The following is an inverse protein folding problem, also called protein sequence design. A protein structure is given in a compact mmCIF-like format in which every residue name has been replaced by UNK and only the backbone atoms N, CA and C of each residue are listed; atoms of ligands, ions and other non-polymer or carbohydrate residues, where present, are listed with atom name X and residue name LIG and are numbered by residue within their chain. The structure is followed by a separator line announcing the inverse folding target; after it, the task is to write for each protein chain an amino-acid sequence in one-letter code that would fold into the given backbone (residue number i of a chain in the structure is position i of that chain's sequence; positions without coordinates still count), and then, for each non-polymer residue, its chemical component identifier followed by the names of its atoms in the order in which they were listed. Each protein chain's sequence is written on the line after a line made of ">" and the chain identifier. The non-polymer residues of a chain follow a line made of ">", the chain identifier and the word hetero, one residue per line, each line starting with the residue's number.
data_IF_498867972448
#
_entry.id   IF_498867972448
#
_cell.length_a   1.000
_cell.length_b   1.000
_cell.length_c   1.000
_cell.angle_alpha   90.00
_cell.angle_beta   90.00
_cell.angle_gamma   90.00
#
_symmetry.space_group_name_H-M   'P 1'
#
loop_
_entity.id
_entity.type
_entity.pdbx_description
1 polymer ?
#
# COMPACT_ATOMS: atom_id res chain seq x y z
N UNK A 1 -15.51 -42.33 21.34
CA UNK A 1 -15.08 -40.78 21.19
C UNK A 1 -13.97 -40.50 20.15
N UNK A 2 -14.42 -39.69 19.18
CA UNK A 2 -13.58 -39.12 18.71
C UNK A 2 -12.39 -38.28 18.86
N UNK A 3 -11.44 -38.73 18.54
CA UNK A 3 -10.12 -37.62 18.90
C UNK A 3 -10.28 -36.18 19.07
N UNK A 4 -10.00 -35.48 19.68
CA UNK A 4 -10.13 -34.22 19.65
C UNK A 4 -8.85 -33.47 18.46
N UNK A 5 -9.70 -32.18 17.84
CA UNK A 5 -8.98 -31.98 16.58
C UNK A 5 -8.66 -30.42 17.87
N UNK A 6 -6.82 -29.93 17.33
CA UNK A 6 -6.43 -28.65 17.91
C UNK A 6 -6.33 -28.14 16.43
N UNK A 7 -5.96 -26.69 16.62
CA UNK A 7 -6.23 -25.81 15.56
C UNK A 7 -5.40 -24.83 16.13
N UNK A 8 -4.34 -24.55 15.37
CA UNK A 8 -3.54 -23.01 15.69
C UNK A 8 -4.00 -21.78 14.76
N UNK A 9 -3.65 -21.21 15.18
CA UNK A 9 -4.41 -18.92 14.80
C UNK A 9 -3.46 -19.10 13.89
N UNK A 10 -2.13 -18.96 14.38
CA UNK A 10 -1.53 -17.55 13.30
C UNK A 10 -1.13 -18.68 11.93
N UNK A 11 -1.12 -17.93 10.93
CA UNK A 11 -0.60 -19.06 9.36
C UNK A 11 -1.75 -19.87 9.23
N UNK A 12 -2.75 -20.40 10.12
CA UNK A 12 -3.15 -21.88 9.86
C UNK A 12 -4.81 -21.14 10.25
N UNK A 13 -5.70 -20.85 10.89
CA UNK A 13 -6.80 -20.51 10.64
C UNK A 13 -6.65 -18.90 10.25
N UNK A 14 -5.61 -18.37 10.69
CA UNK A 14 -5.93 -16.38 9.90
C UNK A 14 -4.58 -16.79 8.99
N UNK A 15 -4.76 -16.04 7.75
CA UNK A 15 -3.79 -15.97 6.44
C UNK A 15 -2.75 -14.74 7.62
N UNK A 16 -2.61 -14.45 8.36
CA UNK A 16 -2.07 -13.34 9.22
C UNK A 16 -1.11 -14.13 10.17
N UNK A 17 -1.04 -13.17 11.12
CA UNK A 17 -0.38 -13.34 12.83
C UNK A 17 -0.58 -12.28 13.38
N UNK A 18 -1.08 -12.56 14.62
CA UNK A 18 -1.80 -11.30 15.59
C UNK A 18 -1.03 -10.65 16.30
N UNK A 19 0.40 -11.35 16.29
CA UNK A 19 1.34 -10.77 17.19
C UNK A 19 1.58 -9.06 16.27
N UNK A 20 1.63 -9.57 14.57
CA UNK A 20 2.21 -8.52 13.49
C UNK A 20 0.94 -7.59 13.60
N UNK A 21 -0.12 -8.38 13.44
CA UNK A 21 -1.45 -7.61 13.80
C UNK A 21 -1.70 -6.48 14.77
N UNK A 22 -1.33 -6.79 15.56
CA UNK A 22 -1.51 -6.36 17.10
C UNK A 22 -0.49 -5.08 17.43
N UNK A 23 0.55 -5.26 16.91
CA UNK A 23 1.53 -4.33 16.57
C UNK A 23 1.64 -2.95 15.88
N UNK A 24 1.03 -3.60 14.34
CA UNK A 24 0.77 -2.70 13.27
C UNK A 24 -0.53 -1.85 13.93
N UNK A 25 -1.71 -2.42 14.68
CA UNK A 25 -2.64 -2.20 15.07
C UNK A 25 -2.47 -0.42 15.93
N UNK A 26 -1.25 -1.20 16.92
CA UNK A 26 -0.86 0.05 17.34
C UNK A 26 -0.26 1.34 16.86
N UNK A 27 1.12 0.63 16.26
CA UNK A 27 1.89 1.60 15.70
C UNK A 27 0.80 2.65 14.33
N UNK A 28 0.03 2.62 14.15
CA UNK A 28 -1.08 3.57 13.33
C UNK A 28 -1.45 4.29 14.06
N UNK A 29 -2.26 4.14 15.52
CA UNK A 29 -2.62 4.80 16.00
C UNK A 29 -2.16 5.73 17.44
N UNK A 30 -1.20 4.96 17.95
CA UNK A 30 -0.22 5.41 19.04
C UNK A 30 1.26 4.71 18.81
N UNK A 31 2.00 5.62 17.56
CA UNK A 31 3.53 5.05 17.16
C UNK A 31 4.30 5.01 18.73
N UNK A 32 4.47 5.55 19.73
CA UNK A 32 5.22 6.39 20.42
C UNK A 32 4.95 4.72 21.18
N UNK A 33 3.95 4.71 21.89
CA UNK A 33 3.26 3.25 22.40
C UNK A 33 3.66 2.14 21.52
N UNK A 34 3.79 1.93 20.42
CA UNK A 34 3.93 0.76 20.23
C UNK A 34 5.83 0.44 20.02
N UNK A 35 5.93 1.87 19.98
CA UNK A 35 8.08 1.76 20.19
C UNK A 35 8.38 1.22 21.93
N UNK A 36 7.40 1.70 22.53
CA UNK A 36 7.66 1.77 24.29
C UNK A 36 7.76 -0.07 23.96
N UNK A 37 6.41 -0.69 23.97
CA UNK A 37 6.19 -1.67 23.94
C UNK A 37 7.65 -3.06 23.52
N UNK A 38 8.31 -2.35 22.93
CA UNK A 38 8.99 -3.20 21.96
C UNK A 38 9.93 -3.06 23.73
N UNK A 39 9.91 -2.66 24.79
CA UNK A 39 11.48 -2.48 26.18
C UNK A 39 10.35 -3.92 26.81
N UNK A 40 9.23 -4.49 26.35
CA UNK A 40 8.95 -5.32 27.20
C UNK A 40 9.37 -6.47 27.01
N UNK A 41 9.93 -6.09 25.92
CA UNK A 41 10.96 -7.84 25.39
C UNK A 41 11.61 -8.28 26.28
N UNK A 42 12.28 -7.18 27.02
CA UNK A 42 13.51 -7.73 28.41
C UNK A 42 12.60 -8.79 29.10
N UNK A 43 11.12 -8.51 29.47
CA UNK A 43 10.89 -9.42 30.53
C UNK A 43 10.34 -10.72 29.72
N UNK A 44 9.99 -11.11 28.40
CA UNK A 44 9.91 -12.45 27.79
C UNK A 44 9.37 -11.96 26.47
N UNK A 45 8.96 -12.68 25.50
CA UNK A 45 7.71 -12.80 24.69
C UNK A 45 6.69 -12.84 25.06
N UNK A 46 5.78 -12.90 26.43
CA UNK A 46 4.68 -13.39 26.41
C UNK A 46 4.06 -12.04 27.11
N UNK A 47 5.41 -11.49 27.43
CA UNK A 47 4.53 -9.89 28.41
C UNK A 47 4.40 -8.89 27.01
N UNK A 48 5.78 -8.97 26.17
CA UNK A 48 5.36 -7.92 25.14
C UNK A 48 3.97 -8.71 24.40
N UNK A 49 3.49 -9.53 24.22
CA UNK A 49 2.67 -10.04 23.79
C UNK A 49 1.01 -9.49 24.36
N UNK A 50 1.26 -9.94 25.75
CA UNK A 50 0.13 -9.15 26.39
C UNK A 50 0.22 -7.55 26.50
N UNK A 51 1.29 -7.36 26.59
CA UNK A 51 0.86 -5.45 26.39
C UNK A 51 0.55 -5.12 25.23
N UNK A 52 0.79 -5.68 24.09
CA UNK A 52 0.22 -5.57 22.57
C UNK A 52 -1.20 -5.75 22.58
N UNK A 53 -2.01 -7.23 23.41
CA UNK A 53 -3.19 -7.28 23.23
C UNK A 53 -3.91 -5.97 24.25
N UNK A 54 -3.40 -5.82 25.11
CA UNK A 54 -4.45 -4.94 25.93
C UNK A 54 -4.28 -3.19 25.86
N UNK A 55 -3.50 -2.75 24.77
CA UNK A 55 -3.49 -1.65 24.11
C UNK A 55 -3.91 -1.34 22.75
N UNK A 56 -3.99 -2.85 22.00
CA UNK A 56 -3.77 -2.65 20.37
C UNK A 56 -5.62 -2.98 20.39
N UNK A 57 -6.65 -2.17 19.70
CA UNK A 57 -7.73 -2.53 19.03
C UNK A 57 -8.00 -3.06 17.83
N UNK A 58 -8.39 -4.39 18.19
CA UNK A 58 -8.26 -5.17 17.01
C UNK A 58 -9.57 -5.30 16.75
N UNK A 59 -10.07 -5.56 15.48
CA UNK A 59 -11.85 -6.04 14.95
C UNK A 59 -10.90 -7.64 14.80
N UNK A 60 -11.59 -8.55 15.03
CA UNK A 60 -11.48 -9.61 15.11
C UNK A 60 -12.42 -10.33 13.82
N UNK A 61 -13.46 -9.32 13.78
CA UNK A 61 -14.55 -9.77 12.56
C UNK A 61 -13.81 -9.43 10.82
N UNK A 62 -13.11 -8.54 11.10
CA UNK A 62 -11.95 -8.00 9.72
C UNK A 62 -11.01 -8.80 9.23
N UNK A 63 -10.68 -10.14 10.62
CA UNK A 63 -9.69 -11.28 10.05
C UNK A 63 -9.55 -11.47 9.17
N UNK A 64 -8.44 -11.87 7.79
CA UNK A 64 -9.00 -12.53 7.09
C UNK A 64 -8.63 -14.15 7.34
N UNK A 65 -10.09 -15.03 7.02
CA UNK A 65 -10.08 -16.50 7.74
C UNK A 65 -9.26 -17.11 6.25
N UNK A 66 -8.80 -18.65 6.67
CA UNK A 66 -8.29 -19.52 5.40
C UNK A 66 -9.87 -20.01 5.41
N UNK A 67 -10.30 -19.84 4.77
CA UNK A 67 -11.86 -20.71 4.22
C UNK A 67 -11.96 -21.57 3.82
N UNK A 68 -10.39 -22.21 3.53
CA UNK A 68 -10.46 -23.69 3.33
C UNK A 68 -10.17 -24.51 4.53
N UNK A 69 -9.48 -24.22 5.26
CA UNK A 69 -9.32 -24.32 7.20
C UNK A 69 -10.72 -24.11 7.79
N UNK A 70 -11.49 -23.27 7.39
CA UNK A 70 -12.79 -23.12 8.35
C UNK A 70 -13.49 -23.96 7.64
N UNK A 71 -14.45 -24.60 6.13
CA UNK A 71 -14.76 -25.17 6.06
C UNK A 71 -14.57 -26.94 6.09
N UNK A 72 -12.95 -26.80 6.30
CA UNK A 72 -13.09 -28.46 7.13
C UNK A 72 -13.36 -28.61 9.05
N UNK A 73 -12.75 -27.96 9.47
CA UNK A 73 -13.02 -27.53 10.65
C UNK A 73 -14.88 -27.67 10.86
N UNK A 74 -15.53 -27.03 10.18
CA UNK A 74 -16.94 -26.95 10.02
C UNK A 74 -17.70 -28.70 10.02
N UNK A 75 -16.87 -28.87 8.75
CA UNK A 75 -17.44 -30.28 8.81
C UNK A 75 -16.75 -31.74 9.84
N UNK A 76 -15.82 -31.77 10.31
CA UNK A 76 -15.25 -32.23 11.52
C UNK A 76 -15.94 -32.06 12.89
N UNK A 77 -16.72 -30.71 13.13
CA UNK A 77 -17.69 -30.55 13.74
C UNK A 77 -19.33 -31.01 13.64
N UNK A 78 -19.40 -30.85 12.76
CA UNK A 78 -21.03 -31.67 12.25
C UNK A 78 -20.96 -33.02 12.29
N UNK A 79 -20.01 -34.13 13.00
CA UNK A 79 -18.74 -34.69 12.43
C UNK A 79 -19.30 -35.47 14.36
N UNK A 80 -19.53 -34.50 14.72
CA UNK A 80 -19.53 -34.84 16.33
C UNK A 80 -18.47 -34.27 17.09
N UNK A 81 -16.81 -34.25 16.43
CA UNK A 81 -15.95 -33.62 16.20
C UNK A 81 -15.66 -32.82 17.74
N UNK A 82 -14.99 -32.95 18.36
CA UNK A 82 -14.63 -31.80 20.04
C UNK A 82 -13.46 -30.76 18.85
N UNK A 83 -13.06 -29.46 19.18
CA UNK A 83 -12.19 -28.95 18.22
C UNK A 83 -11.81 -27.46 19.22
N UNK A 84 -10.58 -27.52 19.32
CA UNK A 84 -9.97 -26.70 20.35
C UNK A 84 -9.34 -25.41 19.46
N UNK A 85 -8.84 -24.45 20.08
CA UNK A 85 -7.85 -23.76 19.21
C UNK A 85 -6.31 -23.17 20.43
N UNK A 86 -5.33 -23.66 20.16
CA UNK A 86 -3.95 -23.70 20.69
C UNK A 86 -3.17 -22.37 20.13
N UNK A 87 -2.77 -21.42 20.76
CA UNK A 87 -1.67 -20.32 19.56
C UNK A 87 -0.97 -19.67 20.84
N UNK A 88 0.24 -19.52 20.48
CA UNK A 88 1.11 -19.16 20.66
C UNK A 88 0.92 -17.07 21.24
N UNK A 89 -0.29 -16.72 20.52
CA UNK A 89 -0.90 -15.90 20.45
C UNK A 89 -1.22 -15.37 22.46
N UNK A 90 -2.08 -14.23 22.47
CA UNK A 90 -2.39 -13.57 24.14
C UNK A 90 -3.66 -14.20 23.64
N UNK A 91 -4.08 -14.95 25.44
CA UNK A 91 -5.30 -15.75 25.75
C UNK A 91 -6.80 -14.62 24.95
N UNK A 92 -6.50 -13.92 25.35
CA UNK A 92 -7.91 -12.57 25.21
C UNK A 92 -8.10 -12.51 23.37
N UNK A 93 -7.47 -12.34 22.59
CA UNK A 93 -7.61 -12.57 21.37
C UNK A 93 -7.85 -14.06 21.02
N UNK A 94 -6.96 -15.02 21.75
CA UNK A 94 -7.66 -16.10 21.12
C UNK A 94 -9.30 -16.51 21.34
N UNK A 95 -9.39 -16.16 22.73
CA UNK A 95 -10.98 -15.98 22.92
C UNK A 95 -11.72 -15.55 22.46
N UNK A 96 -11.50 -13.84 22.02
CA UNK A 96 -12.67 -13.74 21.20
C UNK A 96 -12.75 -14.03 19.76
N UNK A 97 -11.08 -14.95 19.06
CA UNK A 97 -11.49 -15.14 18.06
C UNK A 97 -12.74 -16.73 17.97
N UNK A 98 -12.61 -17.37 19.24
CA UNK A 98 -13.36 -18.26 19.64
C UNK A 98 -14.81 -18.38 19.85
N UNK A 99 -14.84 -16.93 20.50
CA UNK A 99 -15.90 -16.58 20.37
C UNK A 99 -17.16 -16.19 19.25
N UNK A 100 -15.94 -15.33 18.15
CA UNK A 100 -16.87 -14.53 17.40
C UNK A 100 -16.87 -15.52 16.07
N UNK A 101 -16.14 -16.85 16.07
CA UNK A 101 -16.20 -18.32 15.56
C UNK A 101 -18.09 -19.17 15.64
N UNK A 102 -17.83 -19.45 17.11
CA UNK A 102 -18.80 -20.38 17.84
C UNK A 102 -18.21 -21.82 17.74
N UNK A 103 -16.59 -22.30 16.45
CA UNK A 103 -17.03 -23.91 16.52
C UNK A 103 -16.41 -24.21 17.45
N UNK A 104 -15.55 -23.72 18.29
CA UNK A 104 -14.47 -24.05 19.47
C UNK A 104 -15.41 -24.42 21.02
N UNK A 105 -14.43 -25.81 21.06
CA UNK A 105 -15.04 -26.36 22.71
C UNK A 105 -14.15 -25.97 23.81
N UNK A 106 -13.28 -25.07 23.43
CA UNK A 106 -11.84 -24.29 24.09
C UNK A 106 -10.81 -24.21 23.62
N UNK A 107 -10.36 -23.13 24.27
CA UNK A 107 -8.96 -22.40 24.12
C UNK A 107 -8.01 -22.55 24.75
N UNK A 108 -6.70 -22.43 24.09
CA UNK A 108 -5.19 -22.56 24.55
C UNK A 108 -4.41 -21.06 24.21
N UNK A 109 -4.00 -20.35 25.08
CA UNK A 109 -3.33 -19.24 24.63
C UNK A 109 -2.22 -18.46 25.82
N UNK A 110 -1.19 -18.00 25.25
CA UNK A 110 -0.58 -17.56 26.23
C UNK A 110 -0.45 -16.45 27.14
N UNK A 111 -0.45 -16.46 28.55
CA UNK A 111 -1.17 -16.28 29.61
C UNK A 111 0.30 -14.86 30.31
N UNK A 112 0.92 -14.62 29.70
CA UNK A 112 1.43 -13.21 29.79
C UNK A 112 2.72 -13.47 30.55
N UNK A 113 3.04 -15.02 30.99
CA UNK A 113 3.84 -15.59 31.29
C UNK A 113 4.83 -16.79 31.23
N UNK A 114 3.85 -17.74 30.38
CA UNK A 114 4.38 -18.71 29.25
C UNK A 114 3.65 -18.45 28.40
N UNK A 115 4.90 -18.63 27.25
CA UNK A 115 4.86 -18.13 25.75
C UNK A 115 3.81 -19.74 24.94
N UNK A 116 3.08 -19.97 25.12
CA UNK A 116 3.01 -21.22 24.41
C UNK A 116 3.25 -21.23 23.25
N UNK A 117 4.61 -21.78 22.50
CA UNK A 117 4.93 -22.01 21.57
C UNK A 117 5.94 -23.46 21.24
N UNK A 118 5.77 -24.13 20.34
CA UNK A 118 6.79 -24.74 20.14
C UNK A 118 6.43 -25.90 21.47
N UNK A 119 7.80 -26.58 21.96
CA UNK A 119 8.15 -27.51 23.39
C UNK A 119 7.03 -26.91 23.98
N UNK A 120 6.81 -25.42 24.77
CA UNK A 120 5.25 -25.44 25.83
C UNK A 120 4.28 -25.45 25.25
N UNK A 121 3.88 -25.38 24.08
CA UNK A 121 2.85 -26.05 23.41
C UNK A 121 2.30 -27.34 23.50
N UNK A 122 3.41 -28.12 22.78
CA UNK A 122 3.57 -29.30 22.64
C UNK A 122 3.27 -30.53 24.36
N UNK A 123 4.05 -29.25 25.23
CA UNK A 123 3.55 -30.25 26.57
C UNK A 123 2.33 -30.14 27.31
N UNK A 124 1.88 -29.07 27.03
CA UNK A 124 0.25 -28.31 27.35
C UNK A 124 -0.41 -28.87 26.88
N UNK A 125 -0.43 -29.12 25.61
CA UNK A 125 -1.28 -30.14 25.15
C UNK A 125 -1.23 -31.57 25.56
N UNK A 126 -0.18 -32.21 25.81
CA UNK A 126 0.22 -34.07 26.05
C UNK A 126 -0.56 -33.58 27.09
N UNK A 127 -0.29 -32.84 28.43
CA UNK A 127 -1.29 -32.75 29.51
C UNK A 127 -2.76 -32.60 29.70
N UNK A 128 -3.01 -32.28 29.15
CA UNK A 128 -4.67 -31.55 28.94
C UNK A 128 -5.36 -32.96 28.12
N UNK A 129 -4.66 -33.23 26.79
CA UNK A 129 -5.31 -34.91 26.18
C UNK A 129 -4.41 -35.97 26.25
N UNK A 130 -3.42 -35.83 26.73
CA UNK A 130 -2.98 -36.86 26.27
C UNK A 130 -1.61 -37.49 25.25
N UNK A 131 -0.73 -37.48 25.59
CA UNK A 131 0.19 -37.85 24.33
C UNK A 131 -0.35 -38.74 23.00
N UNK A 132 -0.15 -38.30 21.39
CA UNK A 132 -1.13 -39.37 20.87
C UNK A 132 -2.42 -39.33 20.84
N UNK A 133 -2.96 -38.46 21.33
CA UNK A 133 -4.41 -39.00 21.80
C UNK A 133 -5.49 -37.06 21.05
N UNK A 134 -4.89 -36.55 20.16
CA UNK A 134 -5.48 -35.54 19.80
C UNK A 134 -4.92 -35.15 18.06
N UNK A 135 -5.22 -34.73 17.47
CA UNK A 135 -4.87 -34.29 15.92
C UNK A 135 -4.77 -32.94 16.06
N UNK A 136 -3.59 -32.43 15.42
CA UNK A 136 -3.47 -31.07 15.39
C UNK A 136 -2.97 -30.61 13.78
N UNK A 137 -3.65 -29.25 13.71
CA UNK A 137 -3.73 -28.62 12.51
C UNK A 137 -2.55 -27.41 12.86
N UNK A 138 -1.73 -27.23 12.31
CA UNK A 138 -0.13 -25.87 11.71
C UNK A 138 -0.21 -25.80 10.53
N UNK A 139 0.92 -24.85 10.20
CA UNK A 139 1.57 -24.48 9.35
C UNK A 139 2.57 -24.20 9.13
N UNK A 140 3.81 -24.25 10.67
CA UNK A 140 4.67 -23.83 10.87
C UNK A 140 6.23 -24.41 11.53
N UNK A 141 7.26 -24.19 11.05
CA UNK A 141 8.02 -24.97 11.55
C UNK A 141 8.01 -25.22 13.69
N UNK A 142 7.77 -24.55 13.68
CA UNK A 142 7.30 -24.33 15.45
C UNK A 142 6.19 -25.20 15.84
N UNK A 143 5.31 -26.03 14.91
CA UNK A 143 4.67 -26.90 15.24
C UNK A 143 5.31 -28.57 14.96
N UNK A 144 6.30 -28.35 14.89
CA UNK A 144 7.06 -29.86 14.44
C UNK A 144 7.06 -30.76 15.78
N UNK A 145 7.18 -29.48 17.23
CA UNK A 145 6.98 -30.46 18.36
C UNK A 145 5.70 -30.73 18.68
N UNK A 146 4.51 -30.19 18.66
CA UNK A 146 3.68 -30.76 18.75
C UNK A 146 3.41 -32.24 17.71
N UNK A 147 3.23 -32.08 16.26
CA UNK A 147 2.83 -33.42 15.61
C UNK A 147 3.89 -34.39 15.85
N UNK A 148 5.04 -34.09 16.89
CA UNK A 148 5.73 -35.33 17.32
C UNK A 148 5.48 -36.12 18.20
N UNK A 149 4.37 -35.12 18.85
CA UNK A 149 3.38 -35.73 20.57
C UNK A 149 1.59 -35.76 19.47
N UNK A 150 1.32 -35.54 18.45
CA UNK A 150 -0.11 -35.83 18.15
C UNK A 150 -0.11 -36.95 17.39
N UNK A 151 -1.69 -37.35 17.41
CA UNK A 151 -2.13 -38.66 16.62
C UNK A 151 -2.01 -38.74 14.96
N UNK A 152 -2.57 -37.55 14.71
CA UNK A 152 -2.79 -37.40 13.23
C UNK A 152 -2.19 -35.66 12.93
N UNK A 153 -1.12 -35.57 12.28
CA UNK A 153 -0.54 -33.87 11.53
C UNK A 153 -1.03 -33.77 10.72
N UNK A 154 -2.03 -32.59 10.74
CA UNK A 154 -2.57 -31.74 9.39
C UNK A 154 -2.03 -30.45 8.99
N UNK A 155 -1.36 -30.19 7.82
CA UNK A 155 -0.36 -29.05 7.37
C UNK A 155 -1.79 -28.33 6.34
N UNK A 156 -1.77 -26.91 7.34
CA UNK A 156 -2.31 -26.13 6.64
C UNK A 156 -1.65 -25.24 5.94
N UNK A 157 -1.52 -25.13 4.47
CA UNK A 157 -0.55 -24.31 3.61
C UNK A 157 0.84 -24.67 4.19
N UNK A 158 1.46 -24.77 3.23
CA UNK A 158 3.11 -24.26 3.55
C UNK A 158 3.80 -24.83 2.49
N UNK A 159 5.29 -24.13 2.40
CA UNK A 159 6.26 -24.54 1.50
C UNK A 159 7.31 -25.46 2.16
N UNK A 160 7.41 -26.42 1.50
CA UNK A 160 8.01 -27.87 1.17
C UNK A 160 9.52 -27.38 1.95
N UNK A 161 9.49 -27.80 3.23
CA UNK A 161 11.59 -28.42 3.62
C UNK A 161 11.23 -29.06 5.30
N UNK A 162 9.89 -28.05 5.59
CA UNK A 162 9.56 -28.64 7.05
C UNK A 162 8.97 -30.14 6.87
N UNK A 163 8.28 -29.85 5.62
CA UNK A 163 7.03 -31.16 5.21
C UNK A 163 7.80 -32.76 5.38
N UNK A 164 9.26 -32.34 5.01
CA UNK A 164 10.22 -33.55 4.72
C UNK A 164 10.62 -34.25 6.20
N UNK A 165 10.72 -33.44 7.08
CA UNK A 165 10.68 -33.53 8.77
C UNK A 165 9.25 -34.45 9.36
N UNK A 166 8.20 -34.15 8.48
CA UNK A 166 7.02 -34.71 9.42
C UNK A 166 7.15 -36.59 8.84
N UNK A 167 7.51 -36.58 7.27
CA UNK A 167 7.10 -37.73 6.66
C UNK A 167 8.28 -39.11 6.93
N UNK A 168 9.21 -38.33 8.14
CA UNK A 168 10.18 -39.51 8.28
C UNK A 168 9.81 -40.44 9.77
N UNK A 169 8.76 -40.15 10.22
CA UNK A 169 8.20 -41.26 11.27
C UNK A 169 7.05 -41.16 11.58
N UNK A 170 5.99 -40.34 11.14
CA UNK A 170 4.27 -40.30 11.83
C UNK A 170 3.45 -40.81 10.99
N UNK A 171 2.30 -41.34 11.74
CA UNK A 171 1.23 -41.94 11.28
C UNK A 171 0.61 -40.96 10.70
N UNK A 172 0.10 -40.40 9.39
CA UNK A 172 -1.16 -40.10 8.64
C UNK A 172 -0.78 -38.20 8.87
N UNK A 173 -0.06 -38.21 7.32
CA UNK A 173 0.07 -36.68 7.24
C UNK A 173 -1.38 -36.06 6.31
N UNK A 174 -2.54 -35.30 6.69
CA UNK A 174 -3.47 -34.97 5.38
C UNK A 174 -3.07 -33.09 5.38
N UNK A 175 -3.21 -33.17 4.01
CA UNK A 175 -2.94 -31.34 3.67
C UNK A 175 -3.43 -30.63 2.96
N UNK A 176 -4.42 -29.77 3.98
CA UNK A 176 -5.17 -28.70 3.46
C UNK A 176 -4.09 -27.60 2.75
N UNK A 177 -4.88 -27.71 1.29
CA UNK A 177 -3.63 -26.80 0.11
C UNK A 177 -4.62 -25.43 0.42
N UNK A 178 -3.70 -24.69 0.56
CA UNK A 178 -4.38 -22.95 0.58
C UNK A 178 -3.68 -22.27 -0.24
N UNK A 179 -3.85 -21.33 -0.97
CA UNK A 179 -3.81 -20.59 -1.46
C UNK A 179 -2.74 -19.53 -1.62
N UNK A 180 -1.22 -19.61 -2.41
CA UNK A 180 -0.04 -19.36 -1.92
C UNK A 180 0.02 -17.39 -2.76
N UNK A 181 1.33 -16.74 -1.88
CA UNK A 181 1.45 -15.81 -2.85
C UNK A 181 1.64 -15.94 -4.11
N UNK A 182 1.32 -15.45 -5.07
CA UNK A 182 2.42 -15.37 -6.37
C UNK A 182 3.27 -14.37 -6.56
N UNK A 183 4.05 -14.26 -7.66
CA UNK A 183 4.57 -13.24 -8.28
C UNK A 183 3.93 -12.12 -8.34
N UNK A 184 2.86 -12.07 -8.84
CA UNK A 184 1.39 -11.34 -9.58
C UNK A 184 1.20 -10.81 -8.15
N UNK A 185 0.93 -10.90 -6.62
CA UNK A 185 0.38 -10.37 -5.24
C UNK A 185 1.96 -9.46 -5.20
N UNK A 186 2.70 -10.13 -5.15
CA UNK A 186 3.65 -8.83 -4.59
C UNK A 186 3.93 -7.58 -5.79
N UNK A 187 4.17 -7.82 -7.04
CA UNK A 187 3.89 -6.51 -7.76
C UNK A 187 2.87 -6.07 -7.70
N UNK A 188 1.76 -6.95 -7.65
CA UNK A 188 0.44 -5.96 -7.21
C UNK A 188 0.77 -4.79 -5.80
N UNK A 189 1.30 -5.14 -5.07
CA UNK A 189 1.96 -4.46 -3.77
C UNK A 189 2.82 -3.24 -4.14
N UNK A 190 3.39 -3.51 -4.62
CA UNK A 190 4.41 -2.75 -5.69
C UNK A 190 3.74 -1.14 -6.46
N UNK A 191 2.44 -1.29 -6.47
CA UNK A 191 1.15 -0.56 -7.38
C UNK A 191 2.05 0.24 -8.40
N UNK A 192 2.52 -0.99 -9.92
CA UNK A 192 3.11 -0.04 -10.72
C UNK A 192 2.24 0.46 -11.77
N UNK A 193 0.91 0.70 -11.13
CA UNK A 193 0.06 1.77 -12.06
C UNK A 193 0.15 3.47 -11.82
N UNK A 194 0.98 3.19 -10.43
CA UNK A 194 0.96 4.53 -9.68
C UNK A 194 2.42 5.00 -10.11
N UNK A 195 3.31 4.05 -10.74
CA UNK A 195 4.93 4.68 -11.11
C UNK A 195 4.52 5.45 -12.52
N UNK A 196 3.61 5.35 -13.12
CA UNK A 196 3.56 6.63 -14.28
C UNK A 196 3.54 7.86 -13.55
N UNK A 197 3.08 8.47 -12.59
CA UNK A 197 3.51 9.84 -11.92
C UNK A 197 4.60 10.15 -12.16
N UNK A 198 5.70 9.56 -12.23
CA UNK A 198 7.16 9.18 -11.76
C UNK A 198 7.21 9.43 -13.42
N UNK A 199 6.66 9.41 -14.45
CA UNK A 199 7.43 9.55 -15.64
C UNK A 199 7.56 10.86 -16.17
N UNK A 200 6.80 12.20 -15.27
CA UNK A 200 7.25 13.18 -14.70
C UNK A 200 8.70 14.01 -14.54
N UNK A 201 9.83 12.76 -14.27
CA UNK A 201 10.85 12.87 -13.88
C UNK A 201 11.59 13.16 -15.73
N UNK A 202 10.64 12.52 -16.82
CA UNK A 202 11.98 12.73 -17.94
C UNK A 202 10.98 14.37 -18.27
N UNK A 203 10.45 14.81 -18.25
CA UNK A 203 10.00 16.10 -18.42
C UNK A 203 10.89 17.03 -19.04
N UNK A 204 11.78 17.31 -18.03
CA UNK A 204 13.33 18.22 -18.27
C UNK A 204 14.22 17.95 -19.12
N UNK A 205 14.45 16.41 -19.44
CA UNK A 205 15.26 15.99 -20.48
C UNK A 205 14.28 16.30 -21.72
N UNK A 206 13.07 16.23 -21.83
CA UNK A 206 12.10 16.59 -23.26
C UNK A 206 12.17 17.34 -23.74
N UNK A 207 11.61 18.65 -22.29
CA UNK A 207 11.69 20.07 -22.71
C UNK A 207 12.71 20.21 -23.35
N UNK A 208 14.09 20.04 -22.97
CA UNK A 208 15.47 19.94 -23.72
C UNK A 208 15.87 19.44 -24.72
N UNK A 209 15.45 18.56 -25.67
CA UNK A 209 15.36 17.85 -26.55
C UNK A 209 16.96 16.92 -25.84
N UNK A 210 17.09 16.69 -24.83
CA UNK A 210 18.61 16.25 -24.51
C UNK A 210 18.32 14.71 -24.44
N UNK A 211 17.07 14.09 -24.21
CA UNK A 211 17.02 12.84 -23.57
C UNK A 211 17.64 11.68 -24.07
N UNK A 212 18.43 11.68 -25.16
CA UNK A 212 19.56 10.66 -25.99
C UNK A 212 20.49 10.90 -24.94
N UNK A 213 20.51 12.00 -24.69
CA UNK A 213 22.33 12.20 -24.05
C UNK A 213 22.21 11.71 -22.64
N UNK A 214 20.83 11.96 -21.75
CA UNK A 214 20.27 11.75 -20.24
C UNK A 214 19.48 11.03 -20.05
N UNK A 215 19.24 10.11 -21.09
CA UNK A 215 18.63 8.74 -20.39
C UNK A 215 19.18 8.13 -19.44
N UNK A 216 20.11 7.54 -18.93
CA UNK A 216 20.91 6.77 -18.28
C UNK A 216 20.55 7.29 -16.60
N UNK A 217 20.83 9.07 -16.72
CA UNK A 217 20.09 9.93 -15.38
C UNK A 217 18.88 9.49 -15.03
N UNK A 218 18.08 9.91 -16.48
CA UNK A 218 16.92 10.10 -16.26
C UNK A 218 15.82 8.60 -15.78
N UNK A 219 16.50 7.35 -16.62
CA UNK A 219 16.00 5.94 -16.13
C UNK A 219 16.09 6.05 -14.64
N UNK A 220 17.80 6.03 -14.27
CA UNK A 220 17.97 5.94 -12.59
C UNK A 220 17.15 6.65 -11.86
N UNK A 221 16.92 7.86 -12.23
CA UNK A 221 15.74 8.97 -11.78
C UNK A 221 14.85 8.32 -11.18
N UNK A 222 13.87 7.62 -12.48
CA UNK A 222 12.57 7.06 -12.83
C UNK A 222 12.96 6.11 -11.40
N UNK A 223 13.40 5.24 -11.97
CA UNK A 223 13.44 3.83 -10.85
C UNK A 223 13.31 4.21 -9.57
N UNK A 224 14.29 5.05 -9.12
CA UNK A 224 14.52 5.90 -7.72
C UNK A 224 13.08 5.90 -7.48
N UNK A 225 12.40 6.94 -7.98
CA UNK A 225 11.05 7.33 -7.56
C UNK A 225 9.78 6.35 -7.53
N UNK A 226 10.23 5.50 -8.42
CA UNK A 226 9.13 4.24 -8.19
C UNK A 226 9.58 3.49 -7.07
N UNK A 227 10.62 2.75 -6.45
CA UNK A 227 11.09 1.98 -5.65
C UNK A 227 10.79 2.68 -4.05
N UNK A 228 11.17 4.19 -4.23
CA UNK A 228 10.74 5.13 -2.89
C UNK A 228 9.00 5.34 -2.35
N UNK A 229 7.97 5.89 -4.01
CA UNK A 229 6.54 5.50 -3.46
C UNK A 229 6.55 4.27 -3.30
N UNK A 230 6.83 3.13 -3.94
CA UNK A 230 6.54 1.52 -3.48
C UNK A 230 6.55 1.16 -1.81
N UNK A 231 7.29 1.89 -1.48
CA UNK A 231 7.78 1.84 -0.27
C UNK A 231 6.82 2.35 0.55
N UNK A 232 6.75 3.85 0.28
CA UNK A 232 5.83 4.41 0.98
C UNK A 232 4.17 3.74 0.73
N UNK A 233 4.09 3.18 -0.25
CA UNK A 233 2.38 2.64 -0.49
C UNK A 233 2.35 1.38 0.51
N UNK A 234 3.52 0.43 0.46
CA UNK A 234 3.12 -0.55 1.01
C UNK A 234 2.95 -0.42 3.09
N UNK A 235 4.43 0.72 3.41
CA UNK A 235 4.26 1.27 4.57
C UNK A 235 2.92 2.17 4.54
N UNK A 236 1.97 2.66 4.15
CA UNK A 236 0.58 2.94 3.98
C UNK A 236 -0.15 2.03 4.19
N UNK A 237 -0.19 1.11 3.12
CA UNK A 237 -1.24 0.05 3.42
C UNK A 237 -1.08 -1.34 4.36
N UNK A 238 -0.34 -1.26 5.21
CA UNK A 238 0.49 -1.66 6.60
C UNK A 238 0.20 -1.21 7.78
N UNK A 239 -0.14 0.10 7.65
CA UNK A 239 -0.86 1.29 8.85
C UNK A 239 -2.38 1.00 8.50
N UNK A 240 -3.01 0.86 7.41
CA UNK A 240 -3.84 1.26 7.16
C UNK A 240 -5.36 -0.23 7.01
N UNK A 241 -4.33 -1.13 7.34
CA UNK A 241 -5.28 -2.59 7.22
C UNK A 241 -6.83 -2.45 8.18
N UNK A 242 -7.42 -2.16 8.92
CA UNK A 242 -7.98 -1.81 9.01
C UNK A 242 -8.95 -1.05 8.98
N UNK A 243 -8.91 -0.31 8.29
CA UNK A 243 -9.54 0.75 6.98
C UNK A 243 -9.77 0.02 6.07
N UNK A 244 -8.27 -0.30 5.45
CA UNK A 244 -8.61 -0.86 3.76
C UNK A 244 -9.46 -2.54 4.00
N UNK A 245 -9.87 -2.91 5.16
CA UNK A 245 -10.41 -4.35 5.01
C UNK A 245 -12.34 -3.87 5.57
N UNK A 246 -12.45 -2.93 5.60
CA UNK A 246 -13.42 -2.18 5.89
C UNK A 246 -14.00 -1.63 4.52
N UNK A 247 -13.40 -1.59 3.49
CA UNK A 247 -13.50 -0.48 2.13
C UNK A 247 -13.94 -1.72 0.70
N UNK A 248 -15.12 -0.92 0.40
CA UNK A 248 -15.95 -2.53 -1.15
C UNK A 248 -14.44 -2.83 -2.15
N UNK A 249 -13.32 -1.88 -2.44
CA UNK A 249 -12.57 -2.00 -3.15
C UNK A 249 -11.06 -2.36 -2.36
N UNK A 250 -10.51 -1.65 -1.84
CA UNK A 250 -9.99 -1.73 -0.80
C UNK A 250 -9.13 -3.24 0.22
N UNK A 251 -10.43 -3.83 0.72
CA UNK A 251 -10.16 -5.25 1.03
C UNK A 251 -9.15 -6.23 0.48
N UNK A 252 -9.57 -5.79 -0.60
CA UNK A 252 -8.89 -6.87 -1.85
C UNK A 252 -7.21 -6.53 -1.77
N UNK A 253 -6.55 -5.50 -1.23
CA UNK A 253 -5.51 -5.09 -1.42
C UNK A 253 -4.51 -6.23 -0.94
N UNK A 254 -3.13 -6.71 -1.24
CA UNK A 254 -2.61 -7.88 -0.87
C UNK A 254 -2.50 -7.81 0.72
N UNK A 255 -2.20 -7.31 1.42
CA UNK A 255 -1.79 -7.07 2.83
C UNK A 255 -3.18 -7.20 3.52
N UNK A 256 -3.96 -6.53 3.14
CA UNK A 256 -5.34 -6.54 3.58
C UNK A 256 -6.37 -7.70 3.64
N UNK A 257 -6.14 -8.43 2.60
CA UNK A 257 -6.69 -9.47 1.91
C UNK A 257 -5.89 -10.87 2.62
N UNK A 258 -4.81 -10.41 3.30
CA UNK A 258 -3.46 -11.98 3.44
C UNK A 258 -2.84 -12.46 2.52
N UNK A 259 -3.53 -12.14 1.34
CA UNK A 259 -2.48 -12.64 -0.03
C UNK A 259 -0.66 -12.70 0.70
N UNK A 260 -0.31 -12.13 0.81
CA UNK A 260 1.14 -11.68 0.96
C UNK A 260 0.85 -11.11 2.28
N UNK A 261 1.86 -12.15 3.23
CA UNK A 261 2.22 -12.15 4.05
C UNK A 261 2.64 -10.74 4.90
N UNK A 262 2.19 -10.45 6.25
CA UNK A 262 2.27 -8.66 6.45
C UNK A 262 4.05 -8.10 7.11
N UNK A 263 4.52 -9.02 7.04
CA UNK A 263 5.95 -9.40 7.84
C UNK A 263 6.71 -9.47 5.92
N UNK A 264 6.32 -9.93 4.87
CA UNK A 264 7.29 -9.22 3.79
C UNK A 264 6.92 -7.58 3.64
N UNK A 265 5.93 -7.54 3.59
CA UNK A 265 5.31 -5.39 3.50
C UNK A 265 5.95 -5.41 4.59
N UNK A 266 6.87 -5.42 5.60
CA UNK A 266 7.84 -4.97 6.53
C UNK A 266 9.09 -4.91 6.18
N UNK A 267 9.51 -6.21 5.71
CA UNK A 267 10.85 -6.17 5.00
C UNK A 267 10.73 -5.59 3.85
N UNK A 268 9.77 -5.62 2.54
CA UNK A 268 10.04 -4.84 1.39
C UNK A 268 10.28 -3.35 1.26
N UNK A 269 9.18 -2.79 2.60
CA UNK A 269 9.32 -1.90 2.54
C UNK A 269 11.25 -0.68 3.11
N UNK A 270 11.28 -0.91 3.85
CA UNK A 270 12.65 -0.43 4.39
C UNK A 270 13.75 -1.54 2.87
N UNK A 271 13.64 -2.15 2.75
CA UNK A 271 14.77 -3.46 1.86
C UNK A 271 14.29 -1.92 0.23
N UNK A 272 12.86 -1.23 -0.04
CA UNK A 272 13.36 -0.77 -1.55
C UNK A 272 13.40 0.77 -1.28
N UNK A 273 13.51 0.92 0.23
CA UNK A 273 14.18 2.73 0.59
C UNK A 273 15.65 2.78 -0.04
N UNK A 274 16.11 1.68 0.97
CA UNK A 274 17.53 1.62 0.88
C UNK A 274 17.72 1.33 -0.65
N UNK A 275 17.27 0.25 -1.50
CA UNK A 275 17.37 0.67 -2.76
C UNK A 275 17.50 1.39 -3.65
N UNK A 276 16.06 2.52 -3.39
CA UNK A 276 15.75 3.61 -3.78
C UNK A 276 16.82 4.74 -3.55
N UNK A 277 17.69 5.12 -2.22
CA UNK A 277 18.75 5.95 -2.19
C UNK A 277 20.34 4.83 -2.26
N UNK A 278 20.42 3.78 -2.95
CA UNK A 278 21.42 3.25 -2.95
C UNK A 278 21.57 3.80 -4.63
N UNK A 279 20.96 3.91 -5.31
CA UNK A 279 20.73 4.37 -6.45
C UNK A 279 21.18 5.96 -6.66
N UNK A 280 20.92 6.89 -5.45
CA UNK A 280 21.26 7.91 -5.67
C UNK A 280 22.81 8.32 -5.50
N UNK A 281 23.39 7.22 -5.31
CA UNK A 281 25.09 7.13 -5.53
C UNK A 281 25.78 7.63 -7.37
N UNK A 282 24.86 7.26 -7.95
CA UNK A 282 25.10 7.44 -9.26
C UNK A 282 24.50 8.33 -9.82
N UNK A 283 23.96 9.53 -9.28
CA UNK A 283 23.40 10.83 -9.65
C UNK A 283 24.09 11.68 -8.46
N UNK A 284 23.96 13.09 -8.85
CA UNK A 284 23.95 14.49 -8.30
C UNK A 284 23.68 13.92 -6.83
N UNK A 285 24.73 14.04 -5.82
CA UNK A 285 24.58 14.44 -4.60
C UNK A 285 23.60 15.20 -4.38
N UNK A 286 23.33 16.10 -4.54
CA UNK A 286 21.57 16.92 -4.16
C UNK A 286 20.82 16.12 -4.91
N UNK A 287 20.60 15.40 -5.50
CA UNK A 287 19.03 14.33 -6.21
C UNK A 287 18.75 13.06 -4.76
N UNK A 288 19.85 13.19 -4.41
CA UNK A 288 19.73 12.36 -2.98
C UNK A 288 19.08 13.31 -1.21
N UNK A 289 18.63 14.57 -1.55
CA UNK A 289 18.57 15.52 -0.84
C UNK A 289 16.79 15.66 -1.42
N UNK A 290 16.36 16.06 -3.01
CA UNK A 290 15.44 15.88 -3.94
C UNK A 290 14.26 14.73 -2.94
N UNK A 291 14.85 13.70 -3.34
CA UNK A 291 14.51 11.76 -3.45
C UNK A 291 14.30 12.19 -1.29
N UNK A 292 14.67 12.29 -0.76
CA UNK A 292 14.53 12.79 0.55
C UNK A 292 13.24 13.71 1.22
N UNK A 293 13.52 14.99 0.58
CA UNK A 293 12.67 15.94 0.81
C UNK A 293 11.21 15.41 0.33
N UNK A 294 11.27 14.56 -1.15
CA UNK A 294 9.75 13.12 -1.53
C UNK A 294 9.45 12.19 -0.47
N UNK A 295 10.43 12.03 0.41
CA UNK A 295 9.87 11.05 1.26
C UNK A 295 9.24 11.63 2.44
N UNK A 296 10.49 12.42 2.73
CA UNK A 296 9.12 13.37 3.83
C UNK A 296 7.99 13.72 3.28
N UNK A 297 8.06 14.49 2.30
CA UNK A 297 6.54 14.90 2.06
C UNK A 297 5.50 13.95 1.83
N UNK A 298 5.25 12.81 1.23
CA UNK A 298 4.69 12.08 1.06
C UNK A 298 4.39 11.34 2.25
N UNK A 299 5.31 10.79 2.97
CA UNK A 299 4.78 10.71 4.46
C UNK A 299 3.70 11.62 5.41
N UNK A 300 4.49 12.57 5.45
CA UNK A 300 3.66 14.28 5.46
C UNK A 300 2.23 13.99 5.26
N UNK A 301 2.03 13.80 3.81
CA UNK A 301 0.67 13.88 3.13
C UNK A 301 0.06 12.61 3.83
N UNK A 302 0.80 11.85 3.97
CA UNK A 302 -0.32 10.47 4.29
C UNK A 302 -0.47 10.23 5.86
N UNK A 303 0.19 10.90 6.17
CA UNK A 303 -0.29 10.69 7.71
C UNK A 303 -0.99 12.50 8.06
N UNK A 304 -0.31 13.55 7.60
CA UNK A 304 -1.21 14.74 8.47
C UNK A 304 -1.93 16.00 7.64
N UNK A 305 -1.21 15.98 6.37
CA UNK A 305 -1.50 16.91 5.46
C UNK A 305 -2.48 17.13 4.77
N UNK A 306 -3.13 15.55 4.07
CA UNK A 306 -4.24 14.67 3.48
C UNK A 306 -5.61 15.51 4.48
N UNK A 307 -5.48 15.52 5.32
CA UNK A 307 -6.33 16.23 6.92
C UNK A 307 -6.72 17.56 6.76
N UNK A 308 -5.88 18.81 5.96
CA UNK A 308 -5.96 19.69 5.89
C UNK A 308 -6.35 20.54 4.21
N UNK A 309 -7.77 20.98 4.88
CA UNK A 309 -8.67 22.05 3.54
C UNK A 309 -6.82 22.87 2.68
N UNK A 310 -7.23 22.58 1.36
CA UNK A 310 -6.30 23.11 0.28
C UNK A 310 -4.68 22.86 0.79
N UNK A 311 -4.31 22.42 2.25
CA UNK A 311 -2.85 22.31 1.81
C UNK A 311 -2.88 20.54 1.76
N UNK A 312 -3.69 19.62 1.37
CA UNK A 312 -3.78 18.45 0.78
C UNK A 312 -3.25 18.65 -1.08
N UNK A 313 -4.35 19.55 -1.43
CA UNK A 313 -3.86 19.91 -2.73
C UNK A 313 -2.56 20.55 -3.06
N UNK A 314 -1.73 21.82 -2.18
CA UNK A 314 -1.07 22.15 -2.56
C UNK A 314 0.05 20.66 -2.30
N UNK A 315 0.16 20.45 -1.22
CA UNK A 315 1.50 18.97 -1.15
C UNK A 315 1.20 17.77 -2.33
N UNK A 316 -0.20 17.98 -2.81
CA UNK A 316 0.03 16.83 -4.40
C UNK A 316 0.68 17.81 -5.31
N UNK A 317 0.25 18.90 -5.36
CA UNK A 317 0.78 19.59 -6.25
C UNK A 317 2.67 19.65 -6.54
N UNK A 318 2.85 19.81 -5.16
CA UNK A 318 4.71 19.74 -4.63
C UNK A 318 5.23 18.49 -4.74
N UNK A 319 4.50 17.00 -4.68
CA UNK A 319 4.73 15.76 -4.60
C UNK A 319 4.84 15.49 -6.49
N UNK A 320 4.26 16.42 -7.25
CA UNK A 320 4.26 16.55 -8.98
C UNK A 320 5.55 16.77 -9.39
N UNK A 321 5.45 18.48 -8.62
CA UNK A 321 6.76 19.40 -8.80
C UNK A 321 8.32 18.61 -8.82
N UNK A 322 8.20 18.07 -7.47
CA UNK A 322 9.71 17.39 -6.93
C UNK A 322 9.60 16.09 -7.78
N UNK A 323 9.05 15.48 -8.46
CA UNK A 323 9.81 14.45 -9.50
C UNK A 323 10.23 15.27 -11.17
N UNK A 324 9.42 16.10 -11.51
CA UNK A 324 10.72 17.21 -12.36
C UNK A 324 11.46 17.45 -12.18
N UNK A 325 11.56 18.67 -10.80
CA UNK A 325 12.61 18.96 -9.90
C UNK A 325 13.81 17.82 -9.92
N UNK A 326 13.55 16.47 -9.80
CA UNK A 326 14.31 15.38 -9.43
C UNK A 326 14.86 15.00 -10.64
N UNK A 327 14.30 15.28 -11.87
CA UNK A 327 14.49 14.78 -13.02
C UNK A 327 15.41 15.99 -13.51
N UNK A 328 15.27 16.98 -13.08
CA UNK A 328 16.36 18.05 -13.84
C UNK A 328 17.59 17.81 -12.72
N UNK A 329 17.77 18.05 -11.77
CA UNK A 329 18.76 17.33 -10.93
C UNK A 329 19.61 16.27 -11.36
N UNK A 330 18.70 14.89 -11.79
CA UNK A 330 19.44 13.85 -12.00
C UNK A 330 20.20 14.01 -13.81
N UNK A 331 19.52 14.82 -14.47
CA UNK A 331 20.13 15.27 -15.69
C UNK A 331 21.14 16.09 -15.76
N UNK A 332 21.03 16.93 -15.16
CA UNK A 332 21.81 18.59 -15.21
C UNK A 332 21.35 19.22 -15.94
N UNK A 333 19.71 18.98 -16.78
CA UNK A 333 19.12 20.21 -17.38
C UNK A 333 18.38 21.39 -16.35
N UNK A 334 18.81 22.34 -16.97
CA UNK A 334 18.37 23.60 -16.05
C UNK A 334 16.54 24.04 -16.54
N UNK A 335 15.75 23.61 -15.49
CA UNK A 335 14.44 23.86 -15.89
C UNK A 335 14.52 25.77 -16.11
N UNK A 336 13.64 26.04 -17.05
CA UNK A 336 13.17 27.43 -17.30
C UNK A 336 12.57 27.73 -15.88
N UNK A 337 12.23 29.08 -15.64
CA UNK A 337 11.80 29.74 -14.70
C UNK A 337 9.96 29.70 -15.54
N UNK A 338 9.61 29.75 -16.43
CA UNK A 338 8.54 29.76 -16.94
C UNK A 338 7.69 28.35 -16.91
N UNK A 339 8.63 27.21 -17.05
CA UNK A 339 8.25 25.67 -17.47
C UNK A 339 8.28 25.62 -15.57
N UNK A 340 8.82 25.66 -14.61
CA UNK A 340 8.23 25.55 -13.46
C UNK A 340 7.35 26.40 -13.01
N UNK A 341 6.62 27.85 -12.98
CA UNK A 341 5.60 28.39 -13.27
C UNK A 341 4.45 27.22 -13.89
N UNK A 342 5.01 27.00 -15.01
CA UNK A 342 3.64 26.13 -15.93
C UNK A 342 3.04 24.80 -15.07
N UNK A 343 4.37 24.47 -14.93
CA UNK A 343 3.85 22.78 -13.81
C UNK A 343 3.53 23.59 -12.56
N UNK A 344 3.86 24.30 -11.79
CA UNK A 344 2.93 24.73 -10.48
C UNK A 344 1.50 24.72 -10.47
N UNK A 345 1.17 25.73 -11.46
CA UNK A 345 -0.39 25.91 -11.83
C UNK A 345 -1.08 24.62 -12.55
N UNK A 346 -0.21 23.58 -13.43
CA UNK A 346 -1.45 22.34 -14.13
C UNK A 346 -1.31 21.74 -12.91
N UNK A 347 -0.32 21.42 -12.17
CA UNK A 347 -0.24 20.14 -10.98
C UNK A 347 -1.48 21.16 -10.15
N UNK A 348 -1.27 22.11 -9.66
CA UNK A 348 -2.25 22.21 -8.38
C UNK A 348 -3.42 22.44 -9.17
N UNK A 349 -4.09 22.30 -10.42
CA UNK A 349 -5.04 22.04 -11.24
C UNK A 349 -5.45 20.68 -11.62
N UNK A 350 -4.40 19.51 -11.37
CA UNK A 350 -4.98 18.50 -12.01
C UNK A 350 -5.08 17.77 -10.17
N UNK A 351 -4.38 18.35 -8.94
CA UNK A 351 -4.61 18.14 -7.33
C UNK A 351 -6.36 18.36 -7.48
N UNK A 352 -6.45 19.91 -8.04
CA UNK A 352 -7.89 20.36 -7.27
C UNK A 352 -8.92 19.18 -8.07
N UNK A 353 -8.75 18.86 -9.54
CA UNK A 353 -9.80 18.02 -10.42
C UNK A 353 -9.92 16.71 -9.61
N UNK A 354 -8.72 15.93 -9.14
CA UNK A 354 -8.79 14.73 -8.28
C UNK A 354 -9.57 14.79 -7.13
N UNK A 355 -9.64 16.20 -6.10
CA UNK A 355 -10.09 16.70 -5.17
C UNK A 355 -11.66 16.50 -5.54
N UNK A 356 -11.83 16.98 -6.60
CA UNK A 356 -13.57 17.52 -6.67
C UNK A 356 -13.73 15.68 -7.56
N UNK A 357 -13.21 15.17 -8.30
CA UNK A 357 -13.41 13.64 -8.39
C UNK A 357 -14.42 13.31 -7.25
N UNK A 358 -13.32 12.56 -6.15
CA UNK A 358 -13.53 12.49 -5.04
C UNK A 358 -14.92 13.02 -4.04
N UNK A 359 -15.08 14.26 -4.46
CA UNK A 359 -16.34 14.93 -3.86
C UNK A 359 -17.07 14.15 -4.58
N UNK A 360 -17.34 14.39 -5.75
CA UNK A 360 -18.49 14.17 -6.94
C UNK A 360 -18.64 12.68 -6.80
N UNK A 361 -17.76 11.73 -6.26
CA UNK A 361 -18.18 10.07 -5.92
C UNK A 361 -18.78 10.07 -5.19
N UNK A 362 -18.42 10.58 -3.78
CA UNK A 362 -19.08 11.00 -2.67
C UNK A 362 -20.52 11.48 -2.87
N UNK A 363 -20.94 12.49 -3.27
CA UNK A 363 -22.52 12.91 -3.37
C UNK A 363 -23.35 11.94 -4.25
N UNK A 364 -22.12 11.27 -5.17
CA UNK A 364 -23.28 10.18 -5.64
C UNK A 364 -23.61 9.05 -5.25
N UNK A 365 -22.84 8.95 -4.16
CA UNK A 365 -22.38 7.30 -3.68
C UNK A 365 -23.39 7.44 -1.99
N UNK A 366 -23.84 8.88 -1.63
CA UNK A 366 -24.36 9.02 -0.72
C UNK A 366 -23.96 9.04 0.30
N UNK A 367 -22.10 9.08 0.47
CA UNK A 367 -21.76 8.81 1.79
C UNK A 367 -20.80 9.86 2.82
N UNK A 368 -21.96 11.02 2.67
CA UNK A 368 -21.77 12.27 3.09
C UNK A 368 -20.33 12.90 3.29
N UNK A 369 -19.93 13.63 3.60
CA UNK A 369 -18.84 14.80 3.89
C UNK A 369 -17.43 13.88 4.10
N UNK A 370 -16.64 14.05 3.50
CA UNK A 370 -15.20 13.63 3.55
C UNK A 370 -15.00 12.88 4.95
N UNK A 371 -14.72 12.21 5.92
CA UNK A 371 -14.61 12.23 7.11
C UNK A 371 -13.05 12.22 7.28
N UNK A 372 -12.02 13.29 8.04
CA UNK A 372 -10.59 13.40 8.43
C UNK A 372 -10.17 14.12 7.30
N UNK A 373 -10.45 14.44 6.55
CA UNK A 373 -9.97 15.68 5.47
C UNK A 373 -10.43 17.37 5.34
N UNK A 374 -11.51 17.49 6.03
CA UNK A 374 -11.85 18.98 6.50
C UNK A 374 -12.66 19.64 5.55
N UNK A 375 -13.01 19.03 4.38
CA UNK A 375 -14.04 19.07 3.12
C UNK A 375 -15.47 19.16 3.35
N UNK A 376 -16.28 19.63 2.77
CA UNK A 376 -17.68 19.65 2.85
C UNK A 376 -18.07 19.45 1.25
N UNK A 377 -19.25 18.47 1.03
CA UNK A 377 -19.45 18.23 -0.29
C UNK A 377 -20.10 19.86 -0.65
N UNK A 378 -20.37 20.90 -0.15
CA UNK A 378 -20.63 22.19 -0.45
C UNK A 378 -19.73 23.23 -1.14
N UNK A 379 -18.18 22.46 -0.80
CA UNK A 379 -17.15 23.12 -1.25
C UNK A 379 -16.94 22.51 -3.11
N UNK A 380 -17.46 21.85 -3.20
CA UNK A 380 -17.42 21.03 -4.75
C UNK A 380 -17.50 22.48 -5.69
N UNK A 381 -17.90 23.43 -5.66
CA UNK A 381 -17.80 24.03 -6.62
C UNK A 381 -17.10 25.69 -6.78
N UNK A 382 -16.50 25.87 -5.58
CA UNK A 382 -15.76 26.14 -4.94
C UNK A 382 -13.86 25.53 -6.09
N UNK A 383 -14.08 24.41 -5.41
CA UNK A 383 -12.46 23.30 -5.73
C UNK A 383 -12.24 23.49 -7.47
N UNK A 384 -13.92 23.08 -7.95
CA UNK A 384 -14.09 23.46 -9.47
C UNK A 384 -13.53 24.56 -10.00
N UNK A 385 -13.87 25.79 -9.64
CA UNK A 385 -13.51 27.13 -10.08
C UNK A 385 -11.92 27.18 -9.96
N UNK A 386 -11.40 26.96 -8.64
CA UNK A 386 -10.10 26.60 -8.11
C UNK A 386 -9.17 25.54 -9.99
N UNK A 387 -9.80 24.89 -9.61
CA UNK A 387 -8.94 23.88 -10.45
C UNK A 387 -9.52 24.61 -11.93
N UNK A 388 -10.51 24.90 -12.53
CA UNK A 388 -10.00 25.82 -13.67
C UNK A 388 -9.25 26.90 -14.03
N UNK A 389 -9.54 27.85 -12.73
CA UNK A 389 -8.58 28.93 -13.06
C UNK A 389 -6.80 28.74 -12.83
N UNK A 390 -6.60 27.68 -12.41
CA UNK A 390 -5.38 26.97 -11.74
C UNK A 390 -4.70 26.31 -13.62
N UNK A 391 -5.82 26.00 -14.05
CA UNK A 391 -5.54 25.26 -15.23
C UNK A 391 -5.52 26.07 -16.64
N UNK A 392 -6.24 26.96 -16.70
CA UNK A 392 -6.37 28.37 -17.74
C UNK A 392 -5.49 29.19 -16.94
N UNK A 393 -4.79 29.04 -15.82
CA UNK A 393 -3.52 30.09 -15.67
C UNK A 393 -2.18 29.39 -16.23
N UNK A 394 -2.18 27.97 -16.35
CA UNK A 394 -0.88 27.34 -16.89
C UNK A 394 -1.29 27.81 -18.65
N UNK A 395 -2.27 27.80 -19.14
CA UNK A 395 -2.32 28.05 -20.84
C UNK A 395 -1.73 29.10 -20.95
N UNK A 396 -2.25 29.98 -19.70
CA UNK A 396 -1.81 31.43 -20.23
C UNK A 396 0.21 31.27 -20.33
N UNK A 397 0.43 30.96 -18.82
CA UNK A 397 1.89 30.71 -18.38
C UNK A 397 2.63 30.24 -19.65
N UNK A 398 1.89 29.32 -20.40
CA UNK A 398 2.50 28.46 -21.24
C UNK A 398 2.53 29.73 -22.79
N UNK A 399 1.21 30.68 -23.13
CA UNK A 399 1.12 31.45 -24.17
C UNK A 399 2.65 32.23 -24.03
N UNK A 400 2.66 32.94 -22.21
CA UNK A 400 3.88 33.87 -22.33
C UNK A 400 5.32 33.64 -22.56
N UNK A 401 5.79 32.03 -22.15
CA UNK A 401 6.76 31.20 -22.14
C UNK A 401 6.84 31.22 -23.83
N UNK A 402 6.11 31.11 -24.72
CA UNK A 402 5.84 30.73 -26.03
C UNK A 402 6.67 31.91 -26.87
N UNK A 403 6.37 32.93 -26.61
CA UNK A 403 7.02 34.39 -26.72
C UNK A 403 8.54 35.20 -26.21
N UNK A 404 8.77 34.22 -25.46
CA UNK A 404 10.40 34.64 -24.91
C UNK A 404 11.56 34.19 -25.82
N UNK A 405 12.17 35.05 -25.70
CA UNK A 405 13.57 34.68 -26.26
C UNK A 405 14.04 33.46 -26.48
N UNK A 406 14.17 32.99 -25.65
CA UNK A 406 14.26 31.53 -25.51
C UNK A 406 13.97 30.26 -26.48
N UNK A 407 12.60 30.50 -26.72
CA UNK A 407 12.07 29.73 -27.55
C UNK A 407 11.94 30.19 -28.66
N UNK A 408 12.18 31.78 -29.27
CA UNK A 408 12.18 32.34 -30.67
C UNK A 408 13.37 31.60 -30.84
N UNK A 409 14.63 31.22 -30.27
CA UNK A 409 15.36 31.15 -30.74
C UNK A 409 15.86 29.59 -30.94
N UNK A 410 15.02 28.54 -30.30
CA UNK A 410 14.69 27.13 -30.46
C UNK A 410 14.05 26.54 -31.69
N UNK A 411 13.00 27.63 -31.80
CA UNK A 411 12.43 27.40 -33.12
C UNK A 411 12.25 27.95 -33.97
N UNK A 412 12.18 27.57 -35.44
CA UNK A 412 11.79 27.83 -36.28
C UNK A 412 10.67 29.00 -36.55
N UNK A 413 9.77 28.16 -35.91
CA UNK A 413 8.07 28.83 -36.48
C UNK A 413 7.63 29.02 -35.21
N UNK A 414 7.42 29.37 -34.18
CA UNK A 414 7.29 29.97 -32.91
C UNK A 414 5.95 30.07 -32.51
N UNK A 415 5.15 30.72 -33.67
CA UNK A 415 3.78 30.94 -33.85
C UNK A 415 3.04 29.94 -33.92
N UNK A 416 3.72 28.57 -34.94
CA UNK A 416 2.53 27.78 -34.33
C UNK A 416 2.62 26.57 -33.27
N UNK A 417 3.34 27.32 -32.15
CA UNK A 417 3.46 26.68 -30.59
C UNK A 417 2.39 27.44 -29.82
N UNK A 418 1.40 28.14 -30.39
CA UNK A 418 0.09 29.07 -29.96
C UNK A 418 -0.86 27.96 -29.94
N UNK A 419 -1.16 26.50 -30.64
CA UNK A 419 -1.78 25.80 -30.74
C UNK A 419 -1.73 24.44 -29.78
N UNK A 420 -0.56 24.94 -29.06
CA UNK A 420 -0.51 24.02 -27.83
C UNK A 420 -1.21 24.33 -26.48
N UNK A 421 -1.43 25.89 -26.53
CA UNK A 421 -2.34 26.61 -25.69
C UNK A 421 -3.60 25.79 -26.05
N UNK A 422 -4.43 26.60 -27.44
CA UNK A 422 -5.28 26.12 -27.81
C UNK A 422 -5.80 24.07 -27.25
N UNK A 423 -4.90 23.66 -27.45
CA UNK A 423 -4.64 22.10 -26.84
C UNK A 423 -4.98 22.25 -25.51
N UNK A 424 -4.27 22.66 -24.60
CA UNK A 424 -3.97 22.73 -22.84
C UNK A 424 -5.32 23.17 -22.60
N UNK A 425 -5.72 23.99 -23.32
CA UNK A 425 -7.69 24.76 -22.95
C UNK A 425 -8.41 23.71 -23.12
N UNK A 426 -8.57 22.98 -24.31
CA UNK A 426 -9.49 21.70 -24.54
C UNK A 426 -9.39 21.00 -23.12
N UNK A 427 -8.26 20.40 -22.90
CA UNK A 427 -7.91 19.35 -22.26
C UNK A 427 -7.87 19.73 -20.81
N UNK A 428 -7.76 20.83 -20.30
CA UNK A 428 -8.40 21.17 -19.36
C UNK A 428 -9.38 21.14 -18.84
N UNK A 429 -10.36 22.18 -19.88
CA UNK A 429 -11.88 21.99 -20.15
C UNK A 429 -12.65 20.72 -19.69
N UNK A 430 -11.94 19.93 -20.80
CA UNK A 430 -12.67 18.26 -20.80
C UNK A 430 -12.05 17.42 -19.36
N UNK A 431 -10.90 17.75 -18.94
CA UNK A 431 -10.84 17.07 -17.67
C UNK A 431 -11.39 17.51 -16.18
N UNK A 432 -11.77 18.32 -16.41
CA UNK A 432 -12.83 18.63 -15.33
C UNK A 432 -14.07 18.77 -15.39
N UNK A 433 -14.35 18.57 -16.92
CA UNK A 433 -16.35 18.06 -17.09
C UNK A 433 -16.07 16.54 -17.03
N UNK A 434 -15.22 15.88 -17.10
CA UNK A 434 -15.08 14.39 -16.68
C UNK A 434 -15.03 14.05 -15.25
N UNK A 435 -14.41 15.22 -14.33
CA UNK A 435 -14.36 14.86 -13.16
C UNK A 435 -15.50 14.91 -12.27
N UNK A 436 -16.19 16.56 -12.90
CA UNK A 436 -18.23 17.15 -12.58
C UNK A 436 -18.53 15.90 -13.06
N UNK A 437 -18.40 15.26 -14.03
CA UNK A 437 -19.61 14.10 -14.35
C UNK A 437 -19.34 12.56 -13.87
N UNK A 438 -18.36 12.55 -12.68
CA UNK A 438 -18.05 11.32 -11.95
C UNK A 438 -17.12 10.34 -12.96
N UNK A 439 -16.97 10.64 -14.05
CA UNK A 439 -16.04 9.94 -14.94
C UNK A 439 -14.47 9.53 -14.51
N UNK A 440 -14.03 9.81 -13.40
CA UNK A 440 -12.65 10.38 -13.05
C UNK A 440 -12.42 9.48 -11.97
N UNK A 441 -12.31 8.30 -11.83
CA UNK A 441 -12.00 6.88 -10.71
C UNK A 441 -10.58 6.75 -10.27
N UNK A 442 -9.94 7.39 -11.00
CA UNK A 442 -8.78 7.03 -10.92
C UNK A 442 -7.51 8.64 -11.04
N UNK A 443 -6.39 8.38 -10.52
CA UNK A 443 -5.59 9.95 -10.30
C UNK A 443 -5.37 10.73 -11.52
N UNK A 444 -5.51 11.76 -11.75
CA UNK A 444 -5.74 12.89 -13.46
C UNK A 444 -4.71 12.55 -14.06
N UNK A 445 -3.32 12.18 -13.64
CA UNK A 445 -2.16 11.56 -14.53
C UNK A 445 -2.48 10.46 -15.40
N UNK A 446 -2.99 9.36 -14.53
CA UNK A 446 -3.34 7.79 -14.42
C UNK A 446 -4.57 7.76 -15.69
N UNK A 447 -5.45 8.90 -15.31
CA UNK A 447 -6.41 8.91 -16.20
C UNK A 447 -5.94 9.79 -17.57
N UNK A 448 -5.29 10.39 -17.85
CA UNK A 448 -4.60 11.19 -19.10
C UNK A 448 -3.65 10.05 -19.83
N UNK A 449 -3.22 9.24 -19.27
CA UNK A 449 -2.50 8.07 -20.07
C UNK A 449 -2.83 6.81 -20.52
N UNK A 450 -3.92 6.82 -20.19
CA UNK A 450 -5.35 5.68 -20.30
C UNK A 450 -6.61 6.40 -21.26
N UNK A 451 -6.44 7.79 -21.43
CA UNK A 451 -8.01 8.32 -21.84
C UNK A 451 -7.13 8.59 -23.62
N UNK A 452 -7.86 8.02 -24.29
CA UNK A 452 -7.83 7.94 -25.34
C UNK A 452 -7.64 9.53 -26.08
N UNK A 453 -8.62 10.40 -25.73
CA UNK A 453 -8.36 11.76 -25.98
C UNK A 453 -7.36 12.93 -25.64
N UNK A 454 -7.03 12.45 -24.65
CA UNK A 454 -5.79 12.93 -23.20
C UNK A 454 -4.36 12.43 -24.10
N UNK A 455 -4.20 11.42 -24.92
CA UNK A 455 -3.43 10.84 -25.25
C UNK A 455 -3.20 11.75 -26.95
N UNK A 456 -4.74 11.54 -27.22
CA UNK A 456 -4.77 12.22 -29.06
C UNK A 456 -4.15 13.58 -28.48
N UNK A 457 -4.64 14.89 -27.56
CA UNK A 457 -4.19 16.01 -27.06
C UNK A 457 -2.50 15.76 -27.03
N UNK A 458 -1.87 15.58 -26.26
CA UNK A 458 -0.86 14.88 -26.32
C UNK A 458 0.21 14.81 -27.36
N UNK A 459 0.00 13.89 -28.55
CA UNK A 459 0.26 13.21 -29.93
C UNK A 459 -0.07 15.14 -30.68
N UNK A 460 -1.28 16.01 -30.51
CA UNK A 460 -1.06 16.78 -30.89
C UNK A 460 -0.33 18.19 -30.72
N UNK A 461 0.17 18.17 -29.34
CA UNK A 461 1.41 19.02 -28.98
C UNK A 461 2.67 18.45 -29.65
N UNK A 462 2.92 17.32 -29.78
CA UNK A 462 4.17 16.79 -29.63
C UNK A 462 4.46 16.98 -31.24
N UNK A 463 3.21 16.32 -32.20
CA UNK A 463 3.14 17.27 -33.26
C UNK A 463 3.39 18.57 -33.65
N UNK A 464 3.11 19.71 -33.01
CA UNK A 464 2.97 21.18 -33.24
C UNK A 464 4.29 21.52 -32.61
N UNK A 465 5.04 20.74 -31.58
CA UNK A 465 6.77 20.88 -31.29
C UNK A 465 7.38 20.53 -32.65
N UNK A 466 7.04 19.35 -33.63
CA UNK A 466 7.75 18.73 -34.27
C UNK A 466 7.67 19.33 -35.46
N UNK A 467 6.41 20.48 -35.73
CA UNK A 467 6.20 21.12 -37.32
C UNK A 467 6.86 22.41 -36.73
N UNK A 468 6.95 22.90 -35.63
CA UNK A 468 7.44 23.92 -35.48
C UNK A 468 9.40 24.51 -35.04
N UNK A 469 9.70 22.94 -35.01
CA UNK A 469 11.47 23.01 -35.16
C UNK A 469 11.55 23.23 -36.54
#
# INVERSE_FOLDING_TARGET
>A
MSVPLIVDVDGTLLKTDLLVETFLALLSRKPWRALLALAELRKGRAAFKARLASEAEIDISLMPLREEVITFLRGEKARGRKIYLASAADAQLVSALSDYLGLFDGVLGSDGKINLSGAAKADALCERFGKAQFDYVGDSRADLKVWSTCNVAIVAGGRGAWRAGISGGQPGVVEIVGSRPGLRDYISALRPHQWLKNALVFVPAIAGHVLMTTWFGSILAFISFCLCASAVYILNDLLDLRADRQHPRKRNRPFASGRVPIIHGAVMAPSLLLAAFSLTLFLPKVFAVVLAGYLVLTTLYSFWLKRKVLVDVIALACLYAARVIGGSVATGVLISQWLEAFSIFLFLSLALVKRSGELVDRVKSGRGDPGGRGYRLDDLPVIESMAAASGYLSALVMALYLNSEAVVNLYNKPHRLLLICVALLFWTSRMLLKAHRGQMDDDPIVFAARDRVSLGVGAVCLGVVYISL
#
